data_IF_333110195451
#
_entry.id   IF_333110195451
#
_cell.length_a   1.000
_cell.length_b   1.000
_cell.length_c   1.000
_cell.angle_alpha   90.00
_cell.angle_beta   90.00
_cell.angle_gamma   90.00
#
_symmetry.space_group_name_H-M   'P 1'
#
loop_
_entity.id
_entity.type
_entity.pdbx_description
1 polymer ?
#
# COMPACT_ATOMS: atom_id res chain seq x y z
N UNK A 1 15.19 1.78 15.26
CA UNK A 1 14.76 2.19 14.45
C UNK A 1 13.52 1.02 13.55
N UNK A 2 12.67 1.17 13.55
CA UNK A 2 11.83 0.04 13.11
C UNK A 2 11.19 0.46 11.44
N UNK A 3 11.13 -0.77 10.84
CA UNK A 3 10.64 -0.50 9.69
C UNK A 3 9.60 -1.95 9.57
N UNK A 4 8.51 -1.50 8.86
CA UNK A 4 7.40 -2.68 8.70
C UNK A 4 7.61 -2.67 6.83
N UNK A 5 7.55 -3.88 7.05
CA UNK A 5 7.23 -4.46 5.28
C UNK A 5 5.55 -4.52 5.08
N UNK A 6 4.72 -3.64 3.96
CA UNK A 6 3.48 -3.84 4.33
C UNK A 6 2.77 -4.91 3.22
N UNK A 7 2.81 -6.07 3.43
CA UNK A 7 2.47 -7.02 2.26
C UNK A 7 0.85 -6.60 2.01
N UNK A 8 0.60 -6.33 0.58
CA UNK A 8 -0.67 -5.81 0.26
C UNK A 8 -1.26 -6.43 -1.40
N UNK A 9 -2.40 -6.58 -1.75
CA UNK A 9 -3.41 -7.32 -2.34
C UNK A 9 -3.97 -6.45 -2.54
N UNK A 10 -3.17 -5.06 -3.57
CA UNK A 10 -3.95 -4.21 -4.42
C UNK A 10 -5.03 -4.61 -5.35
N UNK A 11 -6.19 -3.97 -5.86
CA UNK A 11 -6.54 -4.18 -7.19
C UNK A 11 -6.24 -3.05 -7.81
N UNK A 12 -6.03 -3.68 -9.46
CA UNK A 12 -6.16 -3.30 -10.76
C UNK A 12 -7.17 -2.38 -10.87
N UNK A 13 -6.65 -0.73 -10.51
CA UNK A 13 -7.66 0.56 -10.78
C UNK A 13 -8.57 0.65 -9.72
N UNK A 14 -8.79 -0.02 -8.69
CA UNK A 14 -9.41 0.38 -7.48
C UNK A 14 -8.65 1.67 -6.67
N UNK A 15 -8.59 3.13 -6.68
CA UNK A 15 -7.92 3.98 -5.79
C UNK A 15 -8.27 3.93 -5.06
N UNK A 16 -9.83 3.99 -4.44
CA UNK A 16 -10.36 4.47 -3.49
C UNK A 16 -9.96 3.15 -2.19
N UNK A 17 -10.46 1.87 -2.67
CA UNK A 17 -10.33 0.55 -2.16
C UNK A 17 -8.61 0.71 -1.47
N UNK A 18 -7.38 1.03 -2.76
CA UNK A 18 -5.90 0.59 -2.73
C UNK A 18 -5.65 1.58 -1.46
N UNK A 19 -6.18 2.74 -1.42
CA UNK A 19 -5.71 4.02 -0.52
C UNK A 19 -6.41 3.64 0.94
N UNK A 20 -7.84 3.43 0.88
CA UNK A 20 -7.86 2.48 2.22
C UNK A 20 -7.18 1.36 2.86
N UNK A 21 -7.13 0.06 2.18
CA UNK A 21 -6.12 -0.54 2.31
C UNK A 21 -4.84 -0.07 2.92
N UNK A 22 -3.64 0.73 2.45
CA UNK A 22 -2.87 1.38 2.41
C UNK A 22 -2.83 1.70 3.76
N UNK A 23 -4.08 2.70 3.95
CA UNK A 23 -3.94 3.63 5.13
C UNK A 23 -4.50 2.52 6.90
N UNK A 24 -4.92 1.81 6.27
CA UNK A 24 -5.46 0.94 7.38
C UNK A 24 -3.66 -0.40 7.89
N UNK A 25 -2.57 -0.61 6.77
CA UNK A 25 -1.63 -0.95 7.48
C UNK A 25 -0.67 -0.13 7.80
N UNK A 26 -0.69 1.24 7.59
CA UNK A 26 -0.39 2.17 7.56
C UNK A 26 -0.35 2.38 9.36
N UNK A 27 -1.66 2.58 9.94
CA UNK A 27 -2.49 2.56 10.69
C UNK A 27 -1.92 1.17 12.25
N UNK A 28 -2.05 0.25 11.54
CA UNK A 28 -1.10 -1.03 12.05
C UNK A 28 0.22 -1.44 12.09
N UNK A 29 1.12 -0.76 11.24
CA UNK A 29 2.38 -0.38 11.49
C UNK A 29 2.78 0.75 12.19
N UNK A 30 2.40 1.37 12.48
CA UNK A 30 2.22 2.89 13.43
C UNK A 30 1.87 2.06 15.07
N UNK A 31 0.99 1.23 14.87
CA UNK A 31 0.90 0.82 16.57
C UNK A 31 1.69 -0.36 16.62
N UNK A 32 2.39 -0.81 15.66
CA UNK A 32 3.33 -1.35 16.25
C UNK A 32 4.61 -0.68 16.68
N UNK A 33 4.74 0.29 16.70
CA UNK A 33 5.91 1.05 16.51
C UNK A 33 7.07 1.33 15.54
N UNK A 34 6.54 1.15 14.69
CA UNK A 34 7.36 1.57 13.32
C UNK A 34 7.47 2.79 12.46
N UNK A 35 8.88 3.20 12.31
CA UNK A 35 9.11 4.62 11.71
C UNK A 35 8.88 4.81 10.38
N UNK A 36 9.12 3.42 9.68
CA UNK A 36 8.48 3.45 8.23
C UNK A 36 8.09 2.68 7.49
N UNK A 37 6.77 2.92 6.59
CA UNK A 37 6.50 1.43 5.79
C UNK A 37 6.59 1.30 4.62
N UNK A 38 7.27 0.68 3.94
CA UNK A 38 7.62 0.15 2.67
C UNK A 38 5.94 -0.44 2.68
N UNK A 39 5.79 -0.17 1.27
CA UNK A 39 4.50 -0.60 0.37
C UNK A 39 5.44 -1.53 -0.81
N UNK A 40 4.57 -2.60 -1.35
CA UNK A 40 4.75 -2.71 -3.14
C UNK A 40 5.07 -1.85 -4.18
N UNK A 41 5.04 -2.41 -5.15
CA UNK A 41 5.38 -1.06 -6.26
C UNK A 41 3.76 -1.28 -6.81
N UNK A 42 4.08 -0.01 -7.32
CA UNK A 42 2.61 0.72 -8.14
C UNK A 42 1.28 -0.05 -6.88
N UNK A 43 1.37 -0.06 -5.75
CA UNK A 43 0.38 -0.18 -4.47
C UNK A 43 -1.11 0.31 -4.86
N UNK A 44 -0.97 1.85 -5.16
CA UNK A 44 -1.71 2.78 -5.14
C UNK A 44 -2.75 1.96 -6.42
N UNK A 45 -2.74 1.78 -7.35
CA UNK A 45 -2.87 1.45 -8.91
C UNK A 45 -2.82 0.38 -9.04
N UNK A 46 -2.32 -0.73 -8.67
CA UNK A 46 -1.88 -2.39 -8.88
C UNK A 46 -0.83 -2.20 -9.74
N UNK A 47 -0.72 -3.60 -10.17
CA UNK A 47 0.52 -3.74 -10.55
C UNK A 47 -0.55 -5.53 -11.36
N UNK A 48 -0.10 -5.83 -12.69
CA UNK A 48 0.20 -4.21 -13.98
C UNK A 48 -0.92 -3.28 -14.20
N UNK A 49 0.02 -1.73 -14.36
CA UNK A 49 -0.99 -0.82 -14.47
C UNK A 49 -1.70 -0.71 -15.44
N UNK A 50 -1.19 -1.49 -16.61
CA UNK A 50 -2.19 -1.26 -18.05
C UNK A 50 -2.21 0.11 -18.32
N UNK A 51 -3.63 0.56 -18.93
CA UNK A 51 -3.67 1.33 -19.65
C UNK A 51 -3.57 2.71 -18.79
N UNK A 52 -3.54 2.43 -17.45
CA UNK A 52 -4.11 3.75 -16.44
C UNK A 52 -3.00 4.58 -16.38
N UNK A 53 -2.39 4.19 -17.23
CA UNK A 53 -0.54 5.33 -16.90
C UNK A 53 -0.11 5.72 -18.10
N UNK A 54 -1.11 5.82 -19.52
CA UNK A 54 -1.05 6.58 -20.74
C UNK A 54 -1.22 7.99 -20.84
#
# INVERSE_FOLDING_TARGET
MRIALANLNPTIGDFAGNAALIRGRIDEAKRAGAAVVVLPELALCGYPPKDLLL
#
